data_IF_072785559184
#
_entry.id   IF_072785559184
#
_cell.length_a   1.000
_cell.length_b   1.000
_cell.length_c   1.000
_cell.angle_alpha   90.00
_cell.angle_beta   90.00
_cell.angle_gamma   90.00
#
_symmetry.space_group_name_H-M   'P 1'
#
loop_
_entity.id
_entity.type
_entity.pdbx_description
1 polymer ?
#
# COMPACT_ATOMS: atom_id res chain seq x y z
N UNK A 1 -17.49 5.17 41.96
CA UNK A 1 -17.37 6.56 42.43
C UNK A 1 -15.49 6.44 41.90
N UNK A 2 -14.92 7.04 40.34
CA UNK A 2 -13.91 7.74 40.37
C UNK A 2 -12.66 8.05 41.10
N UNK A 3 -11.74 8.01 42.04
CA UNK A 3 -11.43 8.60 42.90
C UNK A 3 -10.67 9.87 42.07
N UNK A 4 -10.54 10.94 42.61
CA UNK A 4 -10.01 12.58 42.35
C UNK A 4 -9.04 12.68 43.12
N UNK A 5 -7.84 12.79 42.60
CA UNK A 5 -6.80 13.71 43.54
C UNK A 5 -7.34 15.23 43.68
N UNK A 6 -6.18 15.85 44.87
CA UNK A 6 -6.40 16.77 45.60
C UNK A 6 -6.67 18.14 44.68
N UNK A 7 -6.54 18.34 43.30
CA UNK A 7 -6.91 19.17 42.28
C UNK A 7 -8.36 18.89 41.71
N UNK A 8 -9.11 17.67 41.97
CA UNK A 8 -10.25 17.72 41.39
C UNK A 8 -10.11 16.36 39.84
N UNK A 9 -8.73 16.20 39.70
CA UNK A 9 -8.61 15.56 38.07
C UNK A 9 -8.85 14.11 38.36
N UNK A 10 -9.51 13.44 37.44
CA UNK A 10 -10.06 11.47 37.43
C UNK A 10 -8.25 11.29 37.40
N UNK A 11 -8.29 10.46 38.77
CA UNK A 11 -6.64 9.43 38.88
C UNK A 11 -6.38 8.85 37.18
N UNK A 12 -7.39 8.21 36.18
CA UNK A 12 -6.96 7.09 34.99
C UNK A 12 -6.18 7.90 33.98
N UNK A 13 -6.57 9.10 34.03
CA UNK A 13 -5.83 10.19 32.93
C UNK A 13 -4.61 10.38 33.45
N UNK A 14 -4.22 10.59 34.96
CA UNK A 14 -2.80 10.65 35.23
C UNK A 14 -1.82 9.47 34.72
N UNK A 15 -2.51 8.18 34.93
CA UNK A 15 -1.93 7.38 34.80
C UNK A 15 -1.66 6.57 32.97
N UNK A 16 -2.51 6.87 32.37
CA UNK A 16 -2.30 6.59 31.06
C UNK A 16 -0.96 8.00 29.94
N UNK A 17 -1.43 9.17 31.01
CA UNK A 17 -0.14 10.17 30.47
C UNK A 17 1.61 10.02 30.65
N UNK A 18 1.58 9.64 31.71
CA UNK A 18 2.68 9.39 33.23
C UNK A 18 2.98 7.62 32.16
N UNK A 19 2.39 7.13 31.46
CA UNK A 19 2.89 6.10 31.01
C UNK A 19 3.07 6.21 29.46
N UNK A 20 2.32 7.21 28.90
CA UNK A 20 3.13 7.92 27.42
C UNK A 20 4.22 8.27 27.63
N UNK A 21 4.67 9.28 28.76
CA UNK A 21 6.05 10.20 28.96
C UNK A 21 6.85 8.94 28.88
N UNK A 22 6.62 8.08 29.73
CA UNK A 22 7.72 7.21 30.10
C UNK A 22 8.10 6.08 29.05
N UNK A 23 7.29 5.61 27.98
CA UNK A 23 6.90 4.84 26.80
C UNK A 23 7.40 5.69 25.62
N UNK A 24 8.05 7.32 25.97
CA UNK A 24 8.64 7.56 25.37
C UNK A 24 10.22 8.17 25.78
N UNK A 25 10.61 7.42 26.84
CA UNK A 25 11.86 7.68 27.52
C UNK A 25 11.92 8.79 28.35
N UNK A 26 10.95 9.56 28.61
CA UNK A 26 10.74 10.75 29.64
C UNK A 26 10.48 10.25 31.32
N UNK A 27 10.84 10.34 32.48
CA UNK A 27 10.57 10.91 33.51
C UNK A 27 9.39 11.77 33.85
N UNK A 28 8.38 11.77 34.67
CA UNK A 28 7.47 12.45 34.91
C UNK A 28 7.86 13.93 35.58
N UNK A 29 9.34 13.84 36.34
CA UNK A 29 10.08 14.90 36.78
C UNK A 29 10.62 15.63 35.70
N UNK A 30 10.89 15.04 34.68
CA UNK A 30 11.54 15.98 33.63
C UNK A 30 10.28 17.11 32.69
N UNK A 31 9.02 16.11 32.79
CA UNK A 31 8.38 16.48 31.99
C UNK A 31 7.73 17.81 32.76
N UNK A 32 7.66 17.71 34.38
CA UNK A 32 7.32 18.78 35.09
C UNK A 32 8.37 20.06 34.70
N UNK A 33 9.68 19.70 35.14
CA UNK A 33 10.74 20.82 34.66
C UNK A 33 10.86 21.47 33.36
N UNK A 34 10.17 20.53 32.36
CA UNK A 34 9.85 21.09 30.89
C UNK A 34 8.99 22.12 30.82
N UNK A 35 7.86 21.71 31.47
CA UNK A 35 6.35 22.59 31.26
C UNK A 35 7.05 24.11 32.43
N UNK A 36 7.90 23.59 33.23
CA UNK A 36 8.14 25.08 34.13
C UNK A 36 9.27 26.04 33.29
N UNK A 37 9.88 25.05 32.26
CA UNK A 37 11.02 26.14 31.44
C UNK A 37 10.44 26.67 30.29
N UNK A 38 9.22 26.42 30.13
CA UNK A 38 8.17 26.90 28.89
C UNK A 38 9.33 26.70 27.60
N UNK A 39 10.06 25.48 27.87
CA UNK A 39 11.50 24.36 26.68
C UNK A 39 9.90 24.09 25.31
N UNK A 40 10.58 24.19 24.31
CA UNK A 40 9.61 23.72 23.17
C UNK A 40 9.03 22.55 23.76
N UNK A 41 8.54 21.70 24.63
CA UNK A 41 8.29 20.41 24.76
C UNK A 41 7.20 20.00 24.01
N UNK A 42 6.40 20.40 23.17
CA UNK A 42 5.34 20.04 21.97
C UNK A 42 6.31 19.56 21.30
N UNK A 43 7.20 20.23 20.73
CA UNK A 43 8.23 20.27 19.27
C UNK A 43 9.06 18.72 20.10
N UNK A 44 9.48 18.72 21.10
CA UNK A 44 10.47 17.84 21.30
C UNK A 44 9.93 16.79 21.17
N UNK A 45 8.70 16.61 22.15
CA UNK A 45 7.64 15.13 21.90
C UNK A 45 7.26 15.04 20.80
N UNK A 46 6.92 15.91 20.33
CA UNK A 46 6.55 15.71 18.61
C UNK A 46 7.94 15.17 17.59
N UNK A 47 8.98 15.55 18.16
CA UNK A 47 10.10 14.62 17.09
C UNK A 47 10.06 13.94 17.63
N UNK A 48 10.31 13.29 19.16
CA UNK A 48 10.45 11.62 19.50
C UNK A 48 9.18 11.20 19.14
N UNK A 49 8.02 11.90 19.22
CA UNK A 49 6.80 11.02 18.28
C UNK A 49 6.88 10.08 17.66
N UNK A 50 7.50 11.17 16.35
CA UNK A 50 7.70 10.45 15.20
C UNK A 50 8.71 9.78 15.11
N UNK A 51 9.95 9.86 16.06
CA UNK A 51 10.94 8.78 15.57
C UNK A 51 10.54 7.56 16.08
N UNK A 52 9.62 7.15 16.99
CA UNK A 52 8.79 6.64 17.74
C UNK A 52 8.05 5.52 16.68
N UNK A 53 7.70 6.62 16.58
CA UNK A 53 6.52 5.94 15.11
C UNK A 53 7.37 5.59 13.60
N UNK A 54 8.38 5.83 13.67
CA UNK A 54 9.20 5.32 12.54
C UNK A 54 9.90 4.36 12.76
N UNK A 55 10.47 3.83 14.21
CA UNK A 55 11.50 2.78 14.62
C UNK A 55 10.09 2.01 14.48
N UNK A 56 9.32 1.47 15.53
CA UNK A 56 7.94 0.55 15.16
C UNK A 56 7.06 0.39 14.08
N UNK A 57 7.02 1.19 13.05
CA UNK A 57 6.72 0.77 11.86
C UNK A 57 8.03 0.22 10.98
N UNK A 58 9.15 0.59 11.13
CA UNK A 58 9.96 -0.21 10.09
C UNK A 58 10.29 -1.90 10.91
N UNK A 59 10.39 -1.83 12.12
CA UNK A 59 9.96 -3.27 13.21
C UNK A 59 9.18 -4.51 12.41
N UNK A 60 7.75 -3.39 12.69
CA UNK A 60 6.85 -3.74 12.34
C UNK A 60 7.12 -4.75 10.56
N UNK A 61 7.34 -3.73 9.67
CA UNK A 61 7.58 -3.98 8.68
C UNK A 61 8.92 -5.41 8.37
N UNK A 62 9.76 -5.00 8.69
CA UNK A 62 10.78 -6.04 9.22
C UNK A 62 10.68 -7.47 9.65
N UNK A 63 10.01 -7.15 10.86
CA UNK A 63 9.59 -8.68 10.89
C UNK A 63 8.15 -9.24 10.57
N UNK A 64 7.79 -8.60 9.71
CA UNK A 64 6.46 -8.95 8.70
C UNK A 64 6.83 -10.22 7.72
N UNK A 65 6.36 -11.68 8.17
CA UNK A 65 6.48 -12.46 7.38
C UNK A 65 5.62 -12.62 6.44
N UNK A 66 4.61 -11.75 5.92
CA UNK A 66 4.13 -12.12 4.88
C UNK A 66 4.40 -11.12 3.81
N UNK A 67 5.55 -10.24 3.54
CA UNK A 67 5.58 -9.45 2.38
C UNK A 67 7.05 -9.03 2.49
N UNK A 68 7.71 -10.38 2.20
CA UNK A 68 9.63 -9.96 1.76
C UNK A 68 10.01 -9.22 1.17
N UNK A 69 9.37 -8.90 0.01
CA UNK A 69 9.73 -7.76 -0.91
C UNK A 69 9.62 -6.18 -0.38
N UNK A 70 8.93 -6.35 0.58
CA UNK A 70 8.66 -4.96 1.25
C UNK A 70 9.75 -4.33 2.26
N UNK A 71 10.53 -5.22 2.85
CA UNK A 71 11.99 -4.74 3.29
C UNK A 71 12.31 -4.38 2.45
N UNK A 72 12.95 -4.95 1.26
CA UNK A 72 13.39 -4.61 0.19
C UNK A 72 13.20 -2.94 -0.49
N UNK A 73 11.93 -2.79 -0.06
CA UNK A 73 11.18 -1.27 -1.12
C UNK A 73 11.48 -0.02 0.36
N UNK A 74 11.66 -0.42 1.55
CA UNK A 74 11.69 0.70 2.50
C UNK A 74 13.18 1.06 2.78
N UNK A 75 12.96 2.59 1.96
CA UNK A 75 13.80 3.26 2.75
C UNK A 75 13.39 4.81 3.52
N UNK A 76 14.69 5.64 4.41
CA UNK A 76 13.56 6.02 5.02
C UNK A 76 13.45 7.35 4.39
N UNK A 77 13.86 7.86 3.23
CA UNK A 77 13.46 9.11 2.27
C UNK A 77 11.95 8.68 1.73
N UNK A 78 11.49 9.97 1.69
CA UNK A 78 10.48 10.57 0.87
C UNK A 78 10.86 9.82 -0.57
N UNK A 79 10.81 8.62 -0.76
CA UNK A 79 10.48 7.88 -2.25
C UNK A 79 10.78 9.10 -3.42
N UNK A 80 11.18 8.88 -4.20
CA UNK A 80 11.81 9.97 -5.14
C UNK A 80 10.26 10.19 -5.82
N UNK A 81 9.87 9.28 -6.54
CA UNK A 81 7.87 9.40 -7.39
C UNK A 81 7.10 10.50 -6.72
N UNK A 82 7.47 10.51 -5.23
CA UNK A 82 6.48 11.12 -4.47
C UNK A 82 6.74 12.64 -4.68
N UNK A 83 7.62 13.23 -5.34
CA UNK A 83 7.85 14.57 -5.48
C UNK A 83 7.41 14.92 -6.93
N UNK A 84 6.32 13.88 -7.66
CA UNK A 84 5.88 13.90 -8.91
C UNK A 84 4.68 15.03 -8.68
N UNK A 85 3.83 15.43 -9.38
CA UNK A 85 2.65 16.53 -9.27
C UNK A 85 1.77 15.66 -9.23
N UNK A 86 1.39 14.41 -9.87
CA UNK A 86 0.12 13.85 -10.49
C UNK A 86 -0.31 12.57 -9.12
N UNK A 87 -1.21 12.86 -8.24
CA UNK A 87 -1.80 12.30 -7.18
C UNK A 87 -1.83 10.40 -8.14
N UNK A 88 -2.30 10.47 -9.14
CA UNK A 88 -2.98 9.61 -10.05
C UNK A 88 -1.88 8.66 -10.11
N UNK A 89 -0.90 9.14 -10.60
CA UNK A 89 0.57 8.27 -10.93
C UNK A 89 1.23 7.48 -9.60
N UNK A 90 1.22 9.19 -9.27
CA UNK A 90 1.98 8.33 -7.80
C UNK A 90 1.23 6.98 -7.11
N UNK A 91 -0.24 6.72 -7.20
CA UNK A 91 -1.30 5.82 -6.53
C UNK A 91 -0.84 4.68 -7.18
N UNK A 92 -0.70 5.12 -8.78
CA UNK A 92 -0.73 3.67 -9.54
C UNK A 92 1.16 3.07 -9.22
N UNK A 93 2.04 3.72 -8.89
CA UNK A 93 3.13 3.20 -9.32
C UNK A 93 2.77 2.65 -7.84
N UNK A 94 2.50 3.13 -6.08
CA UNK A 94 2.24 2.22 -5.68
C UNK A 94 1.68 1.11 -5.53
N UNK A 95 0.73 1.20 -5.97
CA UNK A 95 -0.18 -0.01 -6.31
C UNK A 95 0.77 -1.18 -7.37
N UNK A 96 1.19 -0.90 -7.99
CA UNK A 96 2.42 -2.01 -9.06
C UNK A 96 3.21 -2.19 -7.58
N UNK A 97 4.06 -1.66 -7.45
CA UNK A 97 5.35 -1.94 -6.37
C UNK A 97 4.92 -2.86 -4.88
N UNK A 98 3.48 -3.12 -5.23
CA UNK A 98 2.71 -3.38 -3.30
C UNK A 98 1.92 -4.61 -3.75
N UNK A 99 2.11 -4.86 -5.43
CA UNK A 99 1.67 -6.44 -5.56
C UNK A 99 0.04 -6.02 -5.50
N UNK A 100 -0.93 -4.50 -5.96
CA UNK A 100 -1.72 -4.66 -5.69
C UNK A 100 -2.55 -4.93 -7.18
N UNK A 101 -1.75 -4.95 -8.40
CA UNK A 101 -1.98 -5.25 -9.43
C UNK A 101 -1.87 -6.55 -9.72
N UNK A 102 -1.30 -7.57 -8.88
CA UNK A 102 -1.19 -8.94 -8.65
C UNK A 102 -2.91 -9.39 -8.84
N UNK A 103 -3.34 -10.67 -9.28
CA UNK A 103 -4.43 -11.21 -8.75
C UNK A 103 -4.16 -12.29 -8.23
N UNK A 104 -2.66 -12.79 -8.41
CA UNK A 104 -2.56 -14.00 -7.75
C UNK A 104 -2.23 -13.91 -6.44
N UNK A 105 -1.91 -12.66 -5.82
CA UNK A 105 -2.08 -12.31 -4.24
C UNK A 105 -3.65 -12.50 -3.66
N UNK A 106 -4.47 -12.43 -4.53
CA UNK A 106 -5.89 -12.33 -4.01
C UNK A 106 -6.36 -14.05 -3.81
N UNK A 107 -5.99 -14.56 -2.45
CA UNK A 107 -6.23 -15.91 -1.77
C UNK A 107 -7.80 -15.45 -1.76
N UNK A 108 -8.44 -14.95 -1.54
CA UNK A 108 -10.27 -14.97 -1.57
C UNK A 108 -10.93 -15.08 -3.04
N UNK A 109 -9.93 -15.32 -4.10
CA UNK A 109 -10.11 -15.84 -5.45
C UNK A 109 -10.34 -16.80 -5.69
N UNK A 110 -11.20 -17.59 -6.78
CA UNK A 110 -10.37 -18.94 -7.37
C UNK A 110 -9.05 -19.16 -7.98
N UNK A 111 -8.78 -20.61 -8.26
CA UNK A 111 -7.15 -20.34 -9.29
C UNK A 111 -7.91 -20.04 -10.82
N UNK A 112 -8.81 -19.96 -11.32
CA UNK A 112 -9.31 -19.58 -12.65
C UNK A 112 -9.22 -17.85 -12.67
N UNK A 113 -10.34 -17.39 -11.82
CA UNK A 113 -10.12 -15.93 -12.04
C UNK A 113 -8.84 -15.32 -11.41
N UNK A 114 -7.59 -15.73 -10.89
CA UNK A 114 -6.27 -15.34 -10.54
C UNK A 114 -5.40 -15.18 -11.78
N UNK A 115 -5.69 -15.98 -13.01
CA UNK A 115 -5.65 -15.67 -14.21
C UNK A 115 -5.30 -14.70 -14.71
N UNK A 116 -3.99 -14.42 -15.50
CA UNK A 116 -4.09 -13.22 -15.91
C UNK A 116 -4.80 -12.72 -17.41
N UNK A 117 -5.27 -10.70 -16.76
CA UNK A 117 -6.07 -10.49 -17.24
C UNK A 117 -5.78 -10.39 -19.05
N UNK A 118 -4.67 -10.46 -19.26
CA UNK A 118 -4.28 -10.42 -20.72
C UNK A 118 -4.26 -11.79 -21.52
N UNK A 119 -3.38 -12.56 -20.98
CA UNK A 119 -3.09 -14.04 -21.93
C UNK A 119 -3.91 -15.28 -20.91
N UNK A 120 -4.58 -15.03 -20.03
CA UNK A 120 -5.65 -16.25 -19.44
C UNK A 120 -4.76 -17.49 -18.99
N UNK A 121 -3.10 -17.88 -19.26
CA UNK A 121 -2.95 -19.05 -19.11
C UNK A 121 -2.44 -18.82 -17.75
N UNK A 122 -1.73 -18.46 -17.27
CA UNK A 122 -0.56 -18.43 -15.88
C UNK A 122 -1.56 -17.16 -14.56
N UNK A 123 -1.46 -17.80 -13.36
CA UNK A 123 -1.32 -16.57 -12.83
C UNK A 123 -0.71 -15.22 -12.56
N UNK A 124 -1.97 -14.53 -12.46
CA UNK A 124 -1.37 -12.59 -12.39
C UNK A 124 -0.09 -12.12 -12.00
N UNK A 125 1.12 -12.96 -12.00
CA UNK A 125 1.91 -11.91 -11.13
C UNK A 125 2.93 -11.23 -11.59
N UNK A 126 3.63 -10.36 -11.16
CA UNK A 126 4.72 -8.79 -11.68
C UNK A 126 5.66 -9.59 -13.41
N UNK A 127 6.38 -10.91 -12.34
CA UNK A 127 7.02 -11.68 -12.99
C UNK A 127 6.40 -12.61 -14.37
N UNK A 128 5.09 -13.08 -14.13
CA UNK A 128 4.72 -13.23 -15.93
C UNK A 128 4.09 -11.74 -16.33
N UNK A 129 3.89 -10.57 -15.85
CA UNK A 129 3.48 -9.66 -16.94
C UNK A 129 4.65 -9.03 -17.66
N UNK A 130 5.74 -9.10 -16.54
CA UNK A 130 7.32 -8.66 -17.46
C UNK A 130 7.77 -9.40 -18.36
N UNK A 131 7.97 -10.84 -18.11
CA UNK A 131 8.64 -11.81 -18.98
C UNK A 131 7.74 -13.20 -19.19
N UNK A 132 6.52 -13.23 -18.88
CA UNK A 132 5.74 -14.24 -19.32
C UNK A 132 4.85 -14.35 -20.29
N UNK A 133 4.29 -13.09 -19.87
CA UNK A 133 2.86 -12.92 -20.91
C UNK A 133 2.97 -12.17 -21.98
N UNK A 134 2.21 -13.18 -23.10
CA UNK A 134 2.74 -13.09 -24.45
C UNK A 134 1.90 -11.44 -24.95
N UNK A 135 0.86 -11.28 -24.36
CA UNK A 135 0.27 -9.96 -24.30
C UNK A 135 1.18 -8.47 -24.64
N UNK A 136 2.11 -8.82 -23.58
CA UNK A 136 3.23 -7.62 -22.97
C UNK A 136 4.04 -7.76 -23.43
N UNK A 137 4.38 -8.91 -24.74
CA UNK A 137 6.01 -8.89 -24.83
C UNK A 137 6.40 -8.26 -25.81
N UNK A 138 5.85 -7.03 -26.43
CA UNK A 138 6.60 -6.14 -26.99
C UNK A 138 6.48 -4.46 -26.12
N UNK A 139 6.00 -4.66 -24.73
CA UNK A 139 6.37 -3.97 -23.83
C UNK A 139 7.75 -4.87 -22.82
N UNK A 140 8.75 -4.93 -23.73
CA UNK A 140 9.69 -5.93 -22.48
C UNK A 140 10.52 -5.16 -21.97
N UNK A 141 10.40 -4.71 -20.68
CA UNK A 141 10.93 -4.13 -19.69
C UNK A 141 11.57 -4.83 -18.36
N UNK A 142 13.06 -4.27 -18.17
CA UNK A 142 13.40 -5.44 -16.69
C UNK A 142 12.56 -5.05 -15.67
N UNK A 143 12.09 -6.30 -14.62
CA UNK A 143 11.40 -5.82 -13.62
C UNK A 143 12.36 -4.78 -12.47
N UNK A 144 13.03 -4.62 -12.39
CA UNK A 144 14.11 -3.58 -12.00
C UNK A 144 13.74 -2.57 -12.03
N UNK A 145 14.03 -2.03 -13.43
CA UNK A 145 13.25 -0.89 -14.31
C UNK A 145 12.23 -0.76 -14.32
N UNK A 146 11.02 -1.76 -14.11
CA UNK A 146 9.88 -0.98 -14.12
C UNK A 146 9.34 -0.17 -12.88
N UNK A 147 9.71 -1.25 -11.72
CA UNK A 147 9.80 -1.08 -10.41
C UNK A 147 10.48 0.33 -9.87
N UNK A 148 11.68 0.75 -10.28
CA UNK A 148 12.52 1.26 -9.90
C UNK A 148 11.64 3.12 -9.45
N UNK A 149 12.61 3.46 -8.25
CA UNK A 149 12.20 4.33 -7.22
C UNK A 149 11.82 6.30 -8.33
N UNK A 150 12.65 5.59 -9.27
CA UNK A 150 12.74 7.12 -10.15
C UNK A 150 11.74 6.98 -11.08
N UNK A 151 10.76 5.88 -11.25
CA UNK A 151 9.27 6.28 -11.59
C UNK A 151 9.46 6.06 -13.21
N UNK A 152 10.51 5.49 -13.65
CA UNK A 152 10.55 5.48 -15.07
C UNK A 152 9.86 3.67 -15.68
N UNK A 153 9.60 3.12 -14.78
CA UNK A 153 8.31 1.93 -15.37
C UNK A 153 7.18 3.08 -15.26
N UNK A 154 6.82 4.04 -15.17
CA UNK A 154 4.94 4.67 -15.13
C UNK A 154 4.50 4.40 -16.52
N UNK A 155 5.36 4.23 -17.97
CA UNK A 155 4.92 4.68 -19.09
C UNK A 155 4.02 3.03 -19.40
N UNK A 156 5.69 2.27 -18.58
CA UNK A 156 5.19 0.78 -18.57
C UNK A 156 3.51 0.30 -18.12
N UNK A 157 3.35 0.91 -17.17
CA UNK A 157 2.40 1.23 -16.06
C UNK A 157 1.14 1.45 -16.52
N UNK A 158 1.07 2.44 -17.46
CA UNK A 158 0.12 3.04 -17.78
C UNK A 158 -0.44 2.26 -19.29
N UNK A 159 0.64 1.71 -20.37
CA UNK A 159 0.55 0.85 -21.37
C UNK A 159 -0.75 -0.53 -20.66
N UNK A 160 0.04 -0.90 -19.74
CA UNK A 160 -0.50 -2.09 -18.81
C UNK A 160 -1.79 -2.01 -18.44
N UNK A 161 -1.84 -1.14 -17.86
CA UNK A 161 -3.25 -0.54 -17.94
C UNK A 161 -4.33 -0.81 -18.61
N UNK A 162 -3.87 0.01 -19.61
CA UNK A 162 -4.63 0.72 -21.29
C UNK A 162 -4.97 -1.02 -21.50
N UNK A 163 -3.98 -2.02 -22.31
CA UNK A 163 -4.41 -3.43 -22.33
C UNK A 163 -4.98 -4.25 -21.59
N UNK A 164 -5.05 -4.05 -20.51
CA UNK A 164 -5.91 -4.27 -19.23
C UNK A 164 -7.74 -4.00 -19.90
N UNK A 165 -7.24 -2.92 -19.74
CA UNK A 165 -8.85 -2.51 -19.35
C UNK A 165 -9.20 -2.43 -21.01
N UNK A 166 -8.55 -2.41 -22.21
CA UNK A 166 -9.06 -2.96 -23.47
C UNK A 166 -9.64 -4.40 -23.30
N UNK A 167 -8.84 -5.26 -22.99
CA UNK A 167 -9.44 -6.34 -23.00
C UNK A 167 -10.22 -7.08 -22.64
N UNK A 168 -10.94 -6.26 -20.76
CA UNK A 168 -11.76 -6.35 -20.25
C UNK A 168 -13.39 -6.09 -21.00
N UNK A 169 -12.99 -5.12 -21.72
CA UNK A 169 -14.53 -4.05 -22.73
C UNK A 169 -14.62 -5.30 -23.80
N UNK A 170 -13.60 -5.80 -24.55
CA UNK A 170 -14.00 -6.94 -25.51
C UNK A 170 -14.57 -7.91 -24.74
N UNK A 171 -13.76 -8.83 -23.58
CA UNK A 171 -14.45 -9.83 -23.11
C UNK A 171 -16.35 -9.41 -22.49
N UNK A 172 -16.15 -7.96 -21.98
CA UNK A 172 -17.93 -8.07 -21.87
C UNK A 172 -18.91 -7.84 -23.33
N UNK A 173 -18.09 -6.97 -24.40
CA UNK A 173 -18.55 -7.35 -25.63
C UNK A 173 -19.06 -8.39 -25.97
N UNK A 174 -18.26 -9.57 -25.81
CA UNK A 174 -18.26 -10.80 -26.46
C UNK A 174 -19.39 -11.50 -25.52
N UNK A 175 -19.47 -11.14 -24.05
CA UNK A 175 -20.50 -12.09 -23.55
C UNK A 175 -21.63 -11.48 -23.35
N UNK A 176 -22.13 -10.11 -23.96
CA UNK A 176 -23.07 -9.43 -24.30
C UNK A 176 -23.72 -10.29 -25.17
N UNK A 177 -22.88 -10.56 -26.53
CA UNK A 177 -23.54 -10.99 -27.98
C UNK A 177 -23.86 -11.80 -27.80
N UNK A 178 -22.93 -13.08 -26.95
CA UNK A 178 -23.08 -14.40 -26.69
C UNK A 178 -24.35 -14.55 -25.67
N UNK A 179 -24.66 -13.65 -24.67
CA UNK A 179 -26.22 -13.95 -24.23
C UNK A 179 -27.64 -13.44 -25.03
N UNK A 180 -27.29 -12.38 -25.95
CA UNK A 180 -28.18 -11.89 -27.29
C UNK A 180 -28.64 -13.12 -28.14
N UNK A 181 -27.52 -13.63 -28.18
CA UNK A 181 -27.71 -14.98 -29.55
C UNK A 181 -27.88 -15.75 -28.45
N UNK A 182 -27.95 -16.23 -28.02
CA UNK A 182 -28.60 -17.40 -27.11
C UNK A 182 -30.38 -16.99 -26.90
N UNK A 183 -30.30 -15.82 -26.10
CA UNK A 183 -31.59 -14.95 -25.95
C UNK A 183 -32.57 -15.36 -27.46
N UNK A 184 -31.62 -15.23 -28.85
CA UNK A 184 -32.51 -15.10 -29.75
C UNK A 184 -32.69 -16.98 -30.17
N UNK A 185 -31.90 -17.82 -29.66
CA UNK A 185 -31.99 -18.86 -30.52
C UNK A 185 -33.21 -19.44 -29.20
N UNK A 186 -33.66 -18.93 -27.65
CA UNK A 186 -34.59 -19.68 -26.98
C UNK A 186 -35.46 -18.51 -27.58
N UNK A 187 -35.82 -17.53 -28.28
CA UNK A 187 -37.03 -17.16 -28.97
C UNK A 187 -37.58 -17.79 -29.83
N UNK A 188 -37.09 -18.19 -31.07
CA UNK A 188 -37.32 -18.62 -31.68
C UNK A 188 -37.69 -20.36 -32.35
N UNK A 189 -37.49 -20.98 -31.26
CA UNK A 189 -38.01 -22.12 -30.74
C UNK A 189 -38.88 -22.01 -29.46
#
# INVERSE_FOLDING_TARGET
MLETNKKGRRKHVWIERDKYYEGKGYACEEIGRMREMERGMKEELSVRDKDMDKQERRSRISESRYNAEYRKIVKDEVRKYTHRESIKEKRMMARFRCGNEEKENNFWMDETDRKCRICWREGETIEHMLEGCEGLRELEESRGEVLNEDGRGLEWMKEVRKIMGTKNKIEQLLLYKTRIYILFILLTY
#
